data_IF_515119677617
#
_entry.id   IF_515119677617
#
_cell.length_a   1.000
_cell.length_b   1.000
_cell.length_c   1.000
_cell.angle_alpha   90.00
_cell.angle_beta   90.00
_cell.angle_gamma   90.00
#
_symmetry.space_group_name_H-M   'P 1'
#
loop_
_entity.id
_entity.type
_entity.pdbx_description
1 polymer ?
#
# COMPACT_ATOMS: atom_id res chain seq x y z
N UNK A 1 -58.76 127.22 5.00
CA UNK A 1 -58.48 127.64 3.96
C UNK A 1 -57.87 126.38 2.57
N UNK A 2 -58.27 126.10 1.71
CA UNK A 2 -58.08 125.21 0.80
C UNK A 2 -56.94 125.42 0.45
N UNK A 3 -56.08 124.52 -0.24
CA UNK A 3 -56.88 124.04 -1.37
C UNK A 3 -56.40 122.36 -2.09
N UNK A 4 -58.14 122.28 -3.13
CA UNK A 4 -57.59 121.36 -3.84
C UNK A 4 -56.56 121.02 -5.09
N UNK A 5 -56.41 119.73 -4.63
CA UNK A 5 -55.60 119.50 -5.81
C UNK A 5 -56.24 118.30 -6.61
N UNK A 6 -57.24 118.92 -7.76
CA UNK A 6 -57.96 117.53 -8.87
C UNK A 6 -56.68 117.68 -10.03
N UNK A 7 -56.13 116.86 -9.67
CA UNK A 7 -54.85 116.22 -11.02
C UNK A 7 -55.40 114.58 -11.45
N UNK A 8 -56.62 114.10 -11.24
CA UNK A 8 -57.42 113.34 -12.27
C UNK A 8 -58.30 113.04 -12.77
N UNK A 9 -58.98 113.27 -14.00
CA UNK A 9 -59.78 113.32 -14.84
C UNK A 9 -60.56 111.43 -13.74
N UNK A 10 -61.84 112.12 -13.86
CA UNK A 10 -62.45 111.01 -13.36
C UNK A 10 -62.79 109.78 -14.39
N UNK A 11 -62.42 110.13 -15.20
CA UNK A 11 -62.53 108.66 -16.23
C UNK A 11 -61.75 108.13 -16.38
N UNK A 12 -60.69 108.46 -16.03
CA UNK A 12 -59.08 107.23 -15.53
C UNK A 12 -59.24 106.64 -14.60
N UNK A 13 -59.74 106.55 -13.50
CA UNK A 13 -60.03 106.03 -12.28
C UNK A 13 -61.52 105.13 -12.68
N UNK A 14 -62.15 105.06 -13.53
CA UNK A 14 -63.41 104.43 -13.81
C UNK A 14 -62.70 103.15 -14.82
N UNK A 15 -61.85 103.49 -15.56
CA UNK A 15 -61.02 101.68 -16.51
C UNK A 15 -60.16 101.09 -15.58
N UNK A 16 -59.86 102.01 -14.69
CA UNK A 16 -58.94 100.98 -13.87
C UNK A 16 -59.85 99.72 -12.98
N UNK A 17 -61.09 100.30 -12.68
CA UNK A 17 -61.41 99.77 -11.89
C UNK A 17 -62.06 98.51 -12.50
N UNK A 18 -62.16 98.08 -14.20
CA UNK A 18 -63.09 97.14 -15.38
C UNK A 18 -62.31 96.57 -15.63
N UNK A 19 -60.92 96.58 -15.46
CA UNK A 19 -59.73 95.69 -15.90
C UNK A 19 -59.38 94.37 -15.04
N UNK A 20 -59.34 94.77 -13.84
CA UNK A 20 -59.31 93.66 -12.52
C UNK A 20 -59.76 92.48 -12.62
N UNK A 21 -60.92 92.16 -13.11
CA UNK A 21 -61.72 91.18 -13.00
C UNK A 21 -61.93 90.71 -14.19
N UNK A 22 -61.20 89.64 -14.92
CA UNK A 22 -61.23 88.62 -15.51
C UNK A 22 -62.46 87.98 -15.95
N UNK A 23 -63.21 87.86 -17.10
CA UNK A 23 -64.13 87.44 -17.41
C UNK A 23 -64.36 85.79 -16.74
N UNK A 24 -65.26 85.81 -15.96
CA UNK A 24 -65.39 84.15 -15.65
C UNK A 24 -66.37 83.34 -16.27
N UNK A 25 -65.91 82.79 -17.30
CA UNK A 25 -66.45 81.56 -18.16
C UNK A 25 -67.27 80.89 -17.19
N UNK A 26 -68.73 80.89 -16.71
CA UNK A 26 -68.98 79.55 -16.20
C UNK A 26 -69.19 78.27 -17.00
N UNK A 27 -68.12 77.83 -16.75
CA UNK A 27 -68.04 76.07 -17.83
C UNK A 27 -68.97 75.88 -16.39
N UNK A 28 -70.62 74.80 -16.72
CA UNK A 28 -71.06 73.92 -16.06
C UNK A 28 -70.20 72.81 -16.13
N UNK A 29 -69.91 72.87 -14.32
CA UNK A 29 -69.06 71.23 -13.88
C UNK A 29 -70.18 70.47 -14.40
N UNK A 30 -69.79 68.89 -15.00
CA UNK A 30 -70.43 68.31 -15.01
C UNK A 30 -70.67 67.66 -13.62
N UNK A 31 -72.41 67.32 -13.40
CA UNK A 31 -72.79 67.24 -12.09
C UNK A 31 -71.67 66.08 -11.14
N UNK A 32 -71.60 66.71 -9.92
CA UNK A 32 -70.41 66.00 -9.23
C UNK A 32 -71.82 64.46 -9.00
N UNK A 33 -72.75 64.32 -9.21
CA UNK A 33 -73.40 63.05 -8.77
C UNK A 33 -73.12 61.90 -10.36
N UNK A 34 -72.71 62.71 -11.31
CA UNK A 34 -72.36 62.11 -12.80
C UNK A 34 -70.65 61.64 -12.58
N UNK A 35 -69.91 62.20 -11.71
CA UNK A 35 -68.58 62.02 -11.35
C UNK A 35 -68.28 60.57 -10.17
N UNK A 36 -69.23 61.00 -9.01
CA UNK A 36 -69.30 59.96 -8.42
C UNK A 36 -69.72 58.54 -8.07
N UNK A 37 -70.57 58.97 -9.50
CA UNK A 37 -70.79 57.66 -10.45
C UNK A 37 -70.20 57.01 -10.60
N UNK A 38 -69.81 57.57 -12.25
CA UNK A 38 -68.22 56.96 -12.82
C UNK A 38 -67.27 56.58 -11.99
N UNK A 39 -66.77 57.05 -10.62
CA UNK A 39 -65.72 56.51 -9.63
C UNK A 39 -66.39 55.18 -8.91
N UNK A 40 -67.78 55.18 -8.76
CA UNK A 40 -68.20 54.19 -8.20
C UNK A 40 -68.62 53.32 -8.91
N UNK A 41 -69.06 53.13 -10.42
CA UNK A 41 -68.64 51.93 -10.99
C UNK A 41 -67.19 51.98 -11.57
N UNK A 42 -66.30 52.56 -12.00
CA UNK A 42 -64.77 52.31 -11.71
C UNK A 42 -64.53 51.44 -10.24
N UNK A 43 -64.76 51.94 -9.31
CA UNK A 43 -64.86 51.12 -8.33
C UNK A 43 -64.86 49.75 -8.10
N UNK A 44 -66.62 49.29 -8.51
CA UNK A 44 -66.88 48.48 -8.42
C UNK A 44 -66.45 47.70 -9.60
N UNK A 45 -66.21 47.98 -11.16
CA UNK A 45 -65.06 46.78 -12.13
C UNK A 45 -63.56 46.60 -11.16
N UNK A 46 -63.06 47.51 -10.53
CA UNK A 46 -61.64 47.23 -9.90
C UNK A 46 -62.07 46.32 -9.16
N UNK A 47 -63.49 46.28 -8.13
CA UNK A 47 -63.52 45.32 -7.51
C UNK A 47 -63.81 43.65 -8.23
N UNK A 48 -64.90 43.97 -9.10
CA UNK A 48 -65.14 42.88 -9.64
C UNK A 48 -63.78 42.04 -10.07
N UNK A 49 -63.14 43.25 -10.94
CA UNK A 49 -61.83 42.24 -11.67
C UNK A 49 -60.79 41.84 -10.28
N UNK A 50 -60.69 42.20 -8.86
CA UNK A 50 -59.84 41.43 -8.31
C UNK A 50 -60.43 40.00 -7.96
N UNK A 51 -62.01 40.04 -7.70
CA UNK A 51 -62.95 38.95 -6.93
C UNK A 51 -62.84 37.99 -8.07
N UNK A 52 -63.28 38.40 -9.48
CA UNK A 52 -63.37 37.46 -10.71
C UNK A 52 -62.33 37.31 -11.69
N UNK A 53 -61.14 37.79 -11.31
CA UNK A 53 -60.32 38.00 -12.08
C UNK A 53 -59.11 36.96 -11.92
N UNK A 54 -58.64 35.86 -12.91
CA UNK A 54 -57.72 34.60 -12.97
C UNK A 54 -56.14 35.14 -12.94
N UNK A 55 -55.21 35.42 -12.57
CA UNK A 55 -53.89 35.42 -13.11
C UNK A 55 -53.46 34.41 -13.33
N UNK A 56 -52.86 33.80 -14.13
CA UNK A 56 -51.79 32.64 -14.70
C UNK A 56 -50.75 32.88 -14.72
N UNK A 57 -49.87 33.06 -13.54
CA UNK A 57 -48.58 33.22 -13.81
C UNK A 57 -47.73 32.51 -13.89
N UNK A 58 -46.92 32.27 -15.05
CA UNK A 58 -46.30 31.06 -15.81
C UNK A 58 -45.04 31.34 -15.43
N UNK A 59 -44.61 30.00 -14.89
CA UNK A 59 -43.21 29.90 -14.39
C UNK A 59 -42.81 28.69 -15.04
N UNK A 60 -41.40 29.56 -15.59
CA UNK A 60 -40.74 28.47 -16.34
C UNK A 60 -39.93 27.84 -15.82
N UNK A 61 -39.43 26.35 -15.71
CA UNK A 61 -38.88 25.75 -14.73
C UNK A 61 -38.27 25.22 -15.73
N UNK A 62 -36.81 25.01 -15.28
CA UNK A 62 -35.35 24.16 -16.66
C UNK A 62 -35.88 23.35 -15.76
N UNK A 63 -35.71 21.84 -15.79
CA UNK A 63 -35.76 20.46 -15.53
C UNK A 63 -35.23 19.70 -16.32
N UNK A 64 -34.25 18.56 -15.42
CA UNK A 64 -33.49 17.67 -16.47
C UNK A 64 -34.35 15.89 -16.04
N UNK A 65 -34.55 15.78 -17.16
CA UNK A 65 -35.38 13.66 -17.13
C UNK A 65 -34.33 13.51 -16.27
N UNK A 66 -34.42 12.62 -15.26
CA UNK A 66 -33.38 11.49 -14.41
C UNK A 66 -34.07 10.52 -14.52
N UNK A 67 -33.42 9.24 -15.24
CA UNK A 67 -34.24 7.71 -15.18
C UNK A 67 -34.28 7.21 -13.79
N UNK A 68 -35.98 6.77 -13.48
CA UNK A 68 -36.23 6.39 -12.43
C UNK A 68 -35.31 5.58 -11.41
N UNK A 69 -34.66 4.76 -12.32
CA UNK A 69 -33.68 3.53 -11.83
C UNK A 69 -32.60 4.36 -11.69
N UNK A 70 -32.44 5.43 -11.39
CA UNK A 70 -31.20 6.53 -11.38
C UNK A 70 -29.47 6.33 -12.05
N UNK A 71 -28.75 7.36 -11.99
CA UNK A 71 -27.88 7.58 -13.04
C UNK A 71 -26.87 7.07 -12.20
N UNK A 72 -25.74 6.15 -12.00
CA UNK A 72 -24.54 5.81 -11.67
C UNK A 72 -23.45 6.43 -12.22
N UNK A 73 -22.86 7.27 -12.28
CA UNK A 73 -21.27 7.88 -12.82
C UNK A 73 -20.49 7.04 -12.21
N UNK A 74 -19.66 6.55 -13.20
CA UNK A 74 -18.17 6.04 -13.15
C UNK A 74 -17.17 7.12 -13.30
N UNK A 75 -16.00 6.98 -12.32
CA UNK A 75 -15.22 7.76 -12.31
C UNK A 75 -13.70 7.21 -12.46
N UNK A 76 -12.86 7.50 -13.12
CA UNK A 76 -11.42 7.31 -12.52
C UNK A 76 -10.96 7.00 -10.77
N UNK A 77 -10.78 6.06 -10.63
CA UNK A 77 -10.05 5.65 -9.42
C UNK A 77 -8.42 6.78 -9.11
N UNK A 78 -8.38 6.86 -9.80
CA UNK A 78 -6.79 8.02 -9.75
C UNK A 78 -7.05 8.43 -11.89
N UNK A 79 -6.14 9.57 -11.06
CA UNK A 79 -6.13 10.41 -12.74
C UNK A 79 -4.89 9.40 -13.84
N UNK A 80 -4.64 9.50 -14.96
CA UNK A 80 -4.50 8.66 -15.89
C UNK A 80 -4.99 8.69 -17.65
N UNK A 81 -4.17 7.95 -18.01
CA UNK A 81 -4.38 7.79 -19.66
C UNK A 81 -5.24 7.18 -19.96
N UNK A 82 -6.48 6.72 -20.87
CA UNK A 82 -7.50 5.55 -21.64
C UNK A 82 -6.32 4.91 -22.48
N UNK A 83 -6.04 4.00 -21.92
CA UNK A 83 -5.15 3.18 -22.96
C UNK A 83 -6.07 2.33 -23.97
N UNK A 84 -7.16 1.82 -23.51
CA UNK A 84 -8.30 0.46 -24.21
C UNK A 84 -9.85 1.33 -23.70
N UNK A 85 -10.86 1.12 -24.32
CA UNK A 85 -12.33 1.54 -24.11
C UNK A 85 -12.74 0.40 -24.93
N UNK A 86 -13.61 -0.39 -23.90
CA UNK A 86 -14.35 -1.67 -23.97
C UNK A 86 -15.95 -1.47 -24.50
N UNK A 87 -16.09 -0.15 -23.89
CA UNK A 87 -17.33 0.12 -23.91
C UNK A 87 -18.52 0.97 -24.54
N UNK A 88 -19.03 0.82 -25.26
CA UNK A 88 -19.93 2.29 -26.45
C UNK A 88 -21.19 2.37 -25.96
N UNK A 89 -21.63 3.34 -27.05
CA UNK A 89 -22.55 4.48 -25.92
C UNK A 89 -23.90 3.70 -26.88
N UNK A 90 -25.03 3.69 -25.07
CA UNK A 90 -25.96 2.48 -25.64
C UNK A 90 -26.16 1.38 -25.52
N UNK A 91 -24.45 0.66 -25.39
CA UNK A 91 -23.78 -0.55 -25.13
C UNK A 91 -24.58 -0.98 -23.18
N UNK A 92 -25.42 -2.55 -23.37
CA UNK A 92 -25.52 -2.67 -22.48
C UNK A 92 -24.57 -3.35 -21.39
N UNK A 93 -24.40 -3.49 -20.43
CA UNK A 93 -23.20 -3.67 -19.44
C UNK A 93 -23.33 -4.51 -18.36
N UNK A 94 -23.06 -5.78 -17.81
CA UNK A 94 -23.57 -5.90 -16.50
C UNK A 94 -22.51 -5.90 -15.29
N UNK A 95 -22.62 -5.99 -14.16
CA UNK A 95 -21.98 -5.30 -13.12
C UNK A 95 -20.42 -6.47 -13.10
N UNK A 96 -19.32 -5.75 -12.57
CA UNK A 96 -18.37 -6.40 -12.62
C UNK A 96 -17.44 -6.20 -14.19
N UNK A 97 -18.25 -6.19 -15.12
CA UNK A 97 -17.60 -5.97 -16.83
C UNK A 97 -16.77 -4.82 -16.91
N UNK A 98 -16.05 -5.35 -17.60
CA UNK A 98 -14.77 -4.26 -18.06
C UNK A 98 -15.16 -3.21 -18.91
N UNK A 99 -15.11 -1.84 -18.29
CA UNK A 99 -15.29 -0.93 -19.23
C UNK A 99 -13.93 -0.17 -19.92
N UNK A 100 -13.06 0.03 -18.73
CA UNK A 100 -11.66 0.89 -19.46
C UNK A 100 -10.58 0.49 -18.79
N UNK A 101 -9.21 0.44 -19.58
CA UNK A 101 -8.01 0.17 -18.79
C UNK A 101 -7.58 1.62 -18.91
N UNK A 102 -7.12 2.13 -17.83
CA UNK A 102 -6.06 3.42 -17.48
C UNK A 102 -5.11 2.74 -17.32
N UNK A 103 -3.95 3.74 -17.62
CA UNK A 103 -2.58 3.99 -17.12
C UNK A 103 -2.18 5.16 -15.93
N UNK A 104 -1.81 4.92 -15.08
CA UNK A 104 -1.53 5.86 -14.27
C UNK A 104 0.04 6.36 -14.70
N UNK A 105 0.31 6.33 -15.89
CA UNK A 105 1.78 6.12 -16.37
C UNK A 105 2.19 8.11 -16.52
N UNK A 106 3.09 8.53 -15.12
CA UNK A 106 3.40 9.87 -15.46
C UNK A 106 4.49 9.89 -15.84
N UNK A 107 4.83 10.62 -17.19
CA UNK A 107 5.99 10.75 -17.97
C UNK A 107 6.47 12.59 -17.44
N UNK A 108 7.40 11.84 -16.34
CA UNK A 108 8.81 12.97 -16.01
C UNK A 108 9.46 13.50 -17.10
N UNK A 109 9.54 14.65 -16.80
CA UNK A 109 10.15 15.60 -17.72
C UNK A 109 11.77 15.03 -18.26
N UNK A 110 12.47 14.74 -17.86
CA UNK A 110 13.72 13.84 -18.10
C UNK A 110 13.91 12.74 -17.99
N UNK A 111 13.06 11.57 -17.39
CA UNK A 111 13.14 10.34 -16.83
C UNK A 111 12.12 9.24 -17.72
N UNK A 112 11.73 9.49 -18.59
CA UNK A 112 10.65 8.38 -19.14
C UNK A 112 9.64 8.78 -18.47
N UNK A 113 9.30 6.91 -18.45
CA UNK A 113 7.65 6.38 -17.73
C UNK A 113 8.38 6.36 -15.91
N UNK A 114 7.93 6.73 -15.14
CA UNK A 114 8.47 6.86 -13.96
C UNK A 114 8.08 5.72 -13.57
N UNK A 115 6.93 4.78 -13.59
CA UNK A 115 6.33 3.63 -12.80
C UNK A 115 6.94 2.45 -13.36
N UNK A 116 7.08 2.25 -14.60
CA UNK A 116 7.79 1.56 -15.55
C UNK A 116 9.50 1.67 -14.99
N UNK A 117 9.88 3.05 -14.49
CA UNK A 117 11.08 2.49 -13.60
C UNK A 117 11.30 2.20 -12.77
N UNK A 118 10.21 2.44 -11.97
CA UNK A 118 10.31 2.17 -10.01
C UNK A 118 9.75 0.39 -10.61
N UNK A 119 8.92 -0.38 -11.48
CA UNK A 119 8.63 -1.65 -11.93
C UNK A 119 9.99 -2.11 -11.81
N UNK A 120 11.22 -1.42 -13.02
CA UNK A 120 12.05 -2.41 -13.36
C UNK A 120 13.45 -2.54 -11.97
N UNK A 121 13.14 -1.26 -11.19
CA UNK A 121 14.13 -1.61 -10.53
C UNK A 121 13.66 -2.49 -8.99
N UNK A 122 12.46 -2.75 -8.89
CA UNK A 122 11.83 -3.55 -7.95
C UNK A 122 12.39 -5.00 -8.71
N UNK A 123 11.89 -5.34 -9.89
CA UNK A 123 12.60 -7.05 -10.57
C UNK A 123 14.13 -7.00 -10.51
N UNK A 124 14.55 -6.39 -10.99
CA UNK A 124 15.92 -5.64 -10.74
C UNK A 124 16.43 -6.60 -9.43
N UNK A 125 16.20 -5.73 -8.06
CA UNK A 125 16.00 -6.38 -6.75
C UNK A 125 15.58 -7.57 -6.24
N UNK A 126 14.59 -8.17 -7.09
CA UNK A 126 13.84 -9.50 -6.42
C UNK A 126 14.66 -10.10 -7.20
N UNK A 127 14.99 -10.75 -8.32
CA UNK A 127 15.98 -10.86 -9.18
C UNK A 127 17.43 -11.15 -8.17
N UNK A 128 17.97 -10.02 -7.49
CA UNK A 128 19.12 -10.25 -6.88
C UNK A 128 18.85 -10.85 -5.65
N UNK A 129 17.95 -11.19 -4.98
CA UNK A 129 17.56 -11.58 -3.80
C UNK A 129 17.50 -12.95 -4.22
N UNK A 130 16.76 -13.08 -5.09
CA UNK A 130 16.41 -14.76 -5.44
C UNK A 130 17.50 -15.62 -5.86
N UNK A 131 18.84 -14.91 -6.42
CA UNK A 131 20.34 -14.88 -6.31
C UNK A 131 21.28 -15.70 -5.38
N UNK A 132 20.81 -14.44 -4.61
CA UNK A 132 21.40 -14.19 -3.13
C UNK A 132 21.01 -15.71 -2.85
N UNK A 133 19.50 -15.95 -2.52
CA UNK A 133 18.84 -16.70 -1.17
C UNK A 133 19.63 -17.97 -2.31
N UNK A 134 19.70 -17.95 -3.47
CA UNK A 134 20.15 -19.84 -3.90
C UNK A 134 21.83 -19.95 -3.49
N UNK A 135 22.29 -18.79 -3.83
CA UNK A 135 23.91 -18.79 -3.27
C UNK A 135 24.19 -19.29 -1.99
N UNK A 136 22.78 -18.16 -1.15
CA UNK A 136 22.88 -18.77 0.48
C UNK A 136 22.73 -20.07 0.56
N UNK A 137 21.67 -20.67 -0.19
CA UNK A 137 21.44 -22.16 0.52
C UNK A 137 22.42 -23.29 -0.15
N UNK A 138 23.01 -22.80 -1.33
CA UNK A 138 24.25 -23.90 -1.50
C UNK A 138 25.61 -23.57 -0.87
N UNK A 139 25.77 -22.50 0.35
CA UNK A 139 27.33 -22.58 1.54
C UNK A 139 26.70 -22.96 2.50
N UNK A 140 25.14 -23.48 2.41
CA UNK A 140 24.77 -23.66 4.06
C UNK A 140 24.92 -25.42 3.24
N UNK A 141 24.76 -25.48 2.19
CA UNK A 141 24.70 -27.16 2.21
C UNK A 141 26.21 -27.69 2.25
N UNK A 142 27.28 -27.23 1.38
CA UNK A 142 28.22 -27.36 1.82
C UNK A 142 29.06 -26.98 3.12
N UNK A 143 28.82 -26.04 4.18
CA UNK A 143 28.56 -25.70 5.28
C UNK A 143 28.77 -27.92 5.91
N UNK A 144 27.39 -27.79 5.87
CA UNK A 144 26.93 -29.06 6.52
C UNK A 144 27.67 -30.08 6.29
N UNK A 145 28.07 -30.39 4.99
CA UNK A 145 28.64 -31.30 3.87
C UNK A 145 30.28 -32.10 4.63
N UNK A 146 30.24 -29.91 5.04
CA UNK A 146 32.11 -30.35 5.38
C UNK A 146 32.02 -30.92 6.95
N UNK A 147 30.52 -30.13 7.54
CA UNK A 147 31.01 -30.42 9.25
C UNK A 147 30.91 -32.07 9.57
N UNK A 148 29.82 -32.51 8.71
CA UNK A 148 29.28 -34.19 8.51
C UNK A 148 30.33 -34.98 8.18
N UNK A 149 31.38 -34.57 6.83
CA UNK A 149 32.61 -35.00 6.73
C UNK A 149 33.71 -35.24 8.04
N UNK A 150 33.90 -33.85 8.52
CA UNK A 150 34.70 -33.60 10.02
C UNK A 150 34.30 -34.97 11.11
N UNK A 151 32.51 -34.82 11.27
CA UNK A 151 32.35 -35.80 12.63
C UNK A 151 32.78 -37.05 11.75
N UNK A 152 32.42 -37.54 10.84
CA UNK A 152 32.64 -38.91 10.26
C UNK A 152 33.99 -39.24 10.58
N UNK A 153 34.59 -38.42 10.15
CA UNK A 153 36.22 -38.65 10.23
C UNK A 153 37.13 -38.62 11.58
N UNK A 154 36.30 -37.47 12.53
CA UNK A 154 36.74 -37.95 14.18
C UNK A 154 36.30 -39.61 14.48
N UNK A 155 35.10 -39.76 14.20
CA UNK A 155 34.29 -41.03 14.53
C UNK A 155 35.47 -42.23 14.35
N UNK A 156 35.58 -42.54 13.05
CA UNK A 156 36.51 -43.46 12.24
C UNK A 156 38.11 -42.88 13.08
N UNK A 157 38.57 -41.96 13.34
CA UNK A 157 39.53 -42.09 14.02
C UNK A 157 39.73 -42.53 15.47
N UNK A 158 38.60 -42.32 16.34
CA UNK A 158 37.91 -42.91 17.61
C UNK A 158 37.84 -44.40 17.49
N UNK A 159 37.36 -45.12 16.61
CA UNK A 159 37.35 -46.55 16.02
C UNK A 159 38.86 -46.67 16.15
N UNK A 160 39.88 -46.22 15.37
CA UNK A 160 41.34 -46.53 15.43
C UNK A 160 41.91 -46.49 16.50
N UNK A 161 42.00 -45.21 17.57
CA UNK A 161 42.45 -45.17 19.02
C UNK A 161 41.91 -46.62 19.82
N UNK A 162 40.34 -46.59 19.60
CA UNK A 162 40.06 -47.13 20.27
C UNK A 162 40.48 -48.76 20.40
N UNK A 163 40.63 -49.43 19.14
CA UNK A 163 41.79 -50.67 18.44
C UNK A 163 43.02 -50.76 19.37
N UNK A 164 43.90 -49.38 19.63
CA UNK A 164 45.34 -48.97 19.56
C UNK A 164 45.29 -49.44 21.63
N UNK A 165 44.46 -48.41 22.01
CA UNK A 165 43.93 -48.68 23.14
C UNK A 165 43.69 -50.21 24.08
N UNK A 166 42.88 -50.88 23.33
CA UNK A 166 42.56 -52.03 23.31
C UNK A 166 44.04 -53.50 23.55
N UNK A 167 44.26 -52.98 21.92
CA UNK A 167 46.05 -54.11 21.70
C UNK A 167 46.69 -53.71 23.16
N UNK A 168 47.06 -52.15 23.58
CA UNK A 168 47.91 -51.55 24.59
C UNK A 168 47.38 -51.81 25.62
N UNK A 169 46.74 -51.65 26.64
CA UNK A 169 45.98 -52.93 27.47
C UNK A 169 46.61 -54.46 27.89
N UNK A 170 46.23 -54.83 26.23
CA UNK A 170 46.55 -56.30 26.40
C UNK A 170 48.50 -56.09 26.76
N UNK A 171 49.03 -55.87 26.20
CA UNK A 171 50.25 -55.22 26.09
C UNK A 171 51.00 -54.90 27.79
N UNK A 172 50.03 -54.00 28.39
CA UNK A 172 50.36 -53.78 29.75
C UNK A 172 49.88 -55.21 30.51
N UNK A 173 49.10 -55.45 30.52
CA UNK A 173 48.07 -56.82 30.87
C UNK A 173 49.47 -58.05 30.91
N UNK A 174 49.97 -58.27 29.46
CA UNK A 174 51.60 -59.22 29.35
C UNK A 174 52.67 -58.92 30.52
N UNK A 175 52.64 -57.50 30.58
CA UNK A 175 53.91 -56.87 31.22
C UNK A 175 53.99 -56.76 32.61
N UNK A 176 51.85 -56.86 33.26
CA UNK A 176 52.38 -57.05 34.71
C UNK A 176 52.06 -58.20 34.90
N UNK A 177 52.05 -59.53 34.39
CA UNK A 177 51.74 -60.59 34.28
C UNK A 177 53.49 -61.02 34.49
N UNK A 178 53.95 -60.60 33.42
CA UNK A 178 55.69 -60.98 33.82
C UNK A 178 56.42 -60.35 35.13
N UNK A 179 55.99 -59.21 35.51
CA UNK A 179 56.58 -58.61 36.34
C UNK A 179 56.41 -59.20 37.50
N UNK A 180 54.95 -59.95 37.80
CA UNK A 180 54.62 -60.51 39.21
C UNK A 180 55.07 -62.14 39.27
N UNK A 181 55.30 -62.28 38.21
CA UNK A 181 56.19 -64.05 37.91
C UNK A 181 57.57 -63.50 38.06
N UNK A 182 58.38 -62.20 38.35
CA UNK A 182 59.50 -62.05 38.14
C UNK A 182 59.88 -61.58 39.80
N UNK A 183 58.55 -60.82 40.01
CA UNK A 183 58.89 -60.84 41.89
C UNK A 183 58.77 -62.40 42.54
N UNK A 184 57.48 -62.76 42.54
CA UNK A 184 57.66 -64.43 42.84
C UNK A 184 59.42 -65.38 42.91
N UNK A 185 60.22 -65.00 41.41
CA UNK A 185 61.43 -65.39 40.90
C UNK A 185 62.55 -64.77 42.06
N UNK A 186 62.32 -63.55 42.68
CA UNK A 186 63.32 -62.90 42.76
C UNK A 186 63.24 -63.20 44.63
N UNK A 187 62.01 -63.54 45.20
CA UNK A 187 60.91 -63.71 46.43
C UNK A 187 62.03 -64.81 47.15
N UNK A 188 62.29 -65.85 46.02
CA UNK A 188 62.93 -67.51 46.19
C UNK A 188 64.37 -67.49 45.74
N UNK A 189 65.52 -65.90 45.16
CA UNK A 189 66.51 -66.04 45.30
C UNK A 189 66.97 -66.47 43.79
N UNK A 190 65.87 -67.12 42.55
CA UNK A 190 66.24 -67.05 41.52
C UNK A 190 66.91 -65.79 40.45
N UNK A 191 66.83 -65.05 40.64
CA UNK A 191 67.02 -63.91 39.90
C UNK A 191 67.79 -62.81 40.92
N UNK A 192 68.19 -61.66 39.81
CA UNK A 192 68.98 -60.44 40.42
C UNK A 192 67.69 -59.25 40.93
N UNK A 193 68.30 -58.49 41.71
CA UNK A 193 67.19 -57.22 41.89
C UNK A 193 67.37 -56.15 40.82
N UNK A 194 68.52 -56.14 39.31
CA UNK A 194 68.44 -56.17 38.35
C UNK A 194 67.36 -56.03 37.10
N UNK A 195 67.26 -57.21 36.95
CA UNK A 195 66.61 -58.13 36.45
C UNK A 195 64.84 -57.77 36.68
N UNK A 196 64.27 -57.92 37.88
CA UNK A 196 63.42 -57.38 38.75
C UNK A 196 62.79 -56.11 38.11
N UNK A 197 63.83 -55.35 38.51
CA UNK A 197 63.79 -53.60 38.09
C UNK A 197 63.43 -53.25 36.48
N UNK A 198 63.93 -54.00 35.45
CA UNK A 198 63.85 -53.82 34.48
C UNK A 198 62.56 -54.48 33.82
N UNK A 199 61.78 -55.25 34.18
CA UNK A 199 60.61 -55.89 34.06
C UNK A 199 59.39 -54.67 35.05
N UNK A 200 59.48 -54.24 35.84
CA UNK A 200 58.88 -53.20 36.54
C UNK A 200 59.04 -51.96 35.65
N UNK A 201 60.11 -51.62 34.90
CA UNK A 201 60.28 -50.42 34.24
C UNK A 201 59.69 -50.37 33.10
N UNK A 202 59.79 -51.59 32.71
CA UNK A 202 59.15 -52.18 31.41
C UNK A 202 57.25 -51.92 31.53
N UNK A 203 56.95 -52.40 33.00
CA UNK A 203 55.34 -52.24 33.27
C UNK A 203 55.03 -50.71 33.18
N UNK A 204 55.90 -50.11 33.81
CA UNK A 204 55.82 -48.68 33.68
C UNK A 204 55.75 -47.82 32.42
N UNK A 205 56.53 -47.98 31.64
CA UNK A 205 56.64 -47.57 30.24
C UNK A 205 55.19 -48.19 29.86
N UNK A 206 54.86 -49.29 29.64
CA UNK A 206 53.58 -49.86 29.10
C UNK A 206 52.50 -49.32 29.51
N UNK A 207 52.50 -48.73 30.57
CA UNK A 207 51.11 -47.99 31.90
C UNK A 207 50.84 -46.59 31.33
N UNK A 208 52.65 -45.86 31.07
CA UNK A 208 52.29 -44.85 30.57
C UNK A 208 51.78 -44.35 29.12
N UNK A 209 52.21 -45.34 28.16
CA UNK A 209 51.47 -45.32 27.09
C UNK A 209 49.95 -45.29 27.31
N UNK A 210 49.32 -46.56 28.36
CA UNK A 210 48.07 -46.73 27.75
C UNK A 210 47.31 -45.09 28.63
N UNK A 211 48.14 -44.76 29.55
CA UNK A 211 47.50 -43.18 30.05
C UNK A 211 47.35 -42.01 28.55
N UNK A 212 48.86 -42.34 27.80
CA UNK A 212 48.71 -41.06 26.88
C UNK A 212 47.58 -41.57 25.97
N UNK A 213 47.12 -42.85 25.78
CA UNK A 213 46.43 -43.00 24.75
C UNK A 213 44.84 -42.24 25.29
N UNK A 214 44.48 -42.80 26.54
CA UNK A 214 43.50 -42.79 27.23
C UNK A 214 43.01 -41.27 26.95
N UNK A 215 44.29 -40.33 27.55
CA UNK A 215 44.25 -38.52 27.35
C UNK A 215 43.37 -38.37 25.93
N UNK A 216 44.59 -38.59 24.91
CA UNK A 216 44.19 -38.89 23.69
C UNK A 216 43.15 -38.57 23.15
N UNK A 217 42.47 -40.12 23.34
CA UNK A 217 41.02 -40.55 23.26
C UNK A 217 39.90 -39.10 23.75
N UNK A 218 40.12 -39.08 24.99
CA UNK A 218 38.69 -38.24 26.02
C UNK A 218 38.88 -37.04 24.91
N UNK A 219 40.15 -36.52 24.59
CA UNK A 219 40.42 -35.67 23.97
C UNK A 219 39.91 -35.47 22.17
N UNK A 220 39.29 -36.28 21.71
CA UNK A 220 39.14 -36.62 20.47
C UNK A 220 37.97 -36.94 20.74
N UNK A 221 37.20 -37.24 21.96
CA UNK A 221 35.79 -37.45 22.46
C UNK A 221 34.92 -35.90 22.28
N UNK A 222 36.08 -35.48 22.71
CA UNK A 222 35.68 -33.73 23.10
C UNK A 222 35.65 -33.27 22.20
N UNK A 223 36.50 -33.22 20.97
CA UNK A 223 36.51 -32.61 19.67
C UNK A 223 34.82 -33.30 18.94
N UNK A 224 34.74 -34.38 18.92
CA UNK A 224 33.34 -35.07 18.35
C UNK A 224 32.54 -34.58 19.17
N UNK A 225 32.19 -34.31 20.06
CA UNK A 225 31.28 -33.72 20.66
C UNK A 225 30.65 -31.89 20.28
N UNK A 226 31.93 -31.74 20.54
CA UNK A 226 31.89 -30.67 19.66
C UNK A 226 31.44 -30.15 18.38
N UNK A 227 31.95 -31.04 17.22
CA UNK A 227 31.39 -30.93 16.26
C UNK A 227 30.06 -31.12 16.22
N UNK A 228 29.94 -32.14 16.68
CA UNK A 228 28.12 -32.47 16.77
C UNK A 228 26.74 -31.61 17.06
N UNK A 229 27.55 -31.03 18.19
CA UNK A 229 26.99 -29.76 18.82
C UNK A 229 26.66 -28.60 17.57
N UNK A 230 27.99 -28.26 17.13
CA UNK A 230 27.58 -27.08 15.91
C UNK A 230 27.04 -27.67 15.14
N UNK A 231 27.40 -29.10 14.50
CA UNK A 231 26.29 -29.71 13.02
C UNK A 231 24.69 -29.48 13.73
N UNK A 232 24.02 -30.00 15.11
CA UNK A 232 22.56 -29.74 15.67
C UNK A 232 22.56 -28.32 15.36
N UNK A 233 23.71 -27.34 16.00
CA UNK A 233 22.70 -25.89 16.20
C UNK A 233 22.78 -25.32 14.37
N UNK A 234 23.80 -25.85 14.01
CA UNK A 234 23.51 -25.28 12.56
C UNK A 234 22.05 -24.81 11.20
N UNK A 235 21.45 -26.35 11.55
CA UNK A 235 19.77 -26.12 10.99
C UNK A 235 19.14 -24.81 11.32
N UNK A 236 19.21 -24.66 12.71
CA UNK A 236 18.51 -23.42 13.54
C UNK A 236 19.21 -22.01 12.57
N UNK A 237 20.70 -21.78 12.76
CA UNK A 237 21.48 -20.52 12.14
C UNK A 237 20.49 -20.41 10.84
N UNK A 238 20.94 -21.12 10.04
CA UNK A 238 20.73 -21.30 8.20
C UNK A 238 19.45 -21.06 8.26
N UNK A 239 18.46 -21.51 9.00
CA UNK A 239 16.78 -21.20 8.68
C UNK A 239 16.50 -19.81 9.34
N UNK A 240 17.36 -19.36 10.00
CA UNK A 240 17.21 -18.07 10.43
C UNK A 240 17.51 -17.05 9.28
N UNK A 241 18.76 -17.06 8.72
CA UNK A 241 19.02 -16.19 7.45
C UNK A 241 18.23 -16.82 6.55
N UNK A 242 18.10 -18.09 5.74
CA UNK A 242 16.73 -17.99 4.60
C UNK A 242 15.75 -17.27 5.05
N UNK A 243 15.08 -17.38 5.87
CA UNK A 243 14.01 -17.25 7.04
C UNK A 243 13.84 -15.31 6.71
N UNK A 244 15.48 -14.74 6.92
CA UNK A 244 15.71 -13.25 7.08
C UNK A 244 15.01 -12.75 5.08
N UNK A 245 16.01 -13.74 4.59
CA UNK A 245 16.19 -12.72 2.71
C UNK A 245 14.58 -13.28 2.11
N UNK A 246 14.23 -14.24 2.65
CA UNK A 246 12.46 -14.89 2.03
C UNK A 246 11.89 -13.86 2.86
N UNK A 247 12.07 -12.66 3.83
CA UNK A 247 10.87 -11.95 4.27
C UNK A 247 11.21 -10.55 3.34
N UNK A 248 12.44 -10.69 3.22
CA UNK A 248 13.07 -9.53 2.17
C UNK A 248 12.76 -9.43 1.08
N UNK A 249 12.84 -10.82 0.27
CA UNK A 249 12.03 -10.97 -1.30
C UNK A 249 10.34 -10.81 -1.42
N UNK A 250 10.24 -11.48 -0.15
CA UNK A 250 8.25 -10.91 -0.42
C UNK A 250 7.85 -9.69 -0.36
N UNK A 251 9.00 -8.95 0.79
CA UNK A 251 8.23 -7.71 0.89
C UNK A 251 8.52 -6.92 -0.78
N UNK A 252 9.71 -6.93 -1.56
CA UNK A 252 9.76 -6.59 -2.86
C UNK A 252 8.84 -6.95 -3.60
N UNK A 253 8.81 -8.30 -3.48
CA UNK A 253 7.16 -9.18 -4.57
C UNK A 253 6.51 -8.52 -4.13
N UNK A 254 5.94 -7.60 -2.61
CA UNK A 254 4.85 -7.04 -2.65
C UNK A 254 4.50 -5.96 -3.39
N UNK A 255 5.79 -4.70 -3.18
CA UNK A 255 5.85 -4.06 -3.47
C UNK A 255 5.86 -3.86 -5.10
N UNK A 256 6.11 -4.76 -5.66
CA UNK A 256 6.68 -4.88 -7.08
C UNK A 256 4.70 -5.15 -7.83
N UNK A 257 4.30 -6.06 -6.71
CA UNK A 257 2.71 -5.87 -7.35
C UNK A 257 2.23 -5.39 -7.43
N UNK A 258 2.17 -4.01 -6.03
CA UNK A 258 1.30 -3.17 -5.83
C UNK A 258 1.60 -1.64 -7.27
N UNK A 259 3.37 -1.77 -7.19
CA UNK A 259 3.89 -0.77 -8.04
C UNK A 259 3.00 -0.91 -9.89
N UNK A 260 2.98 -2.64 -9.62
CA UNK A 260 2.13 -3.03 -11.23
C UNK A 260 0.51 -2.66 -10.99
N UNK A 261 -0.02 -3.00 -10.39
CA UNK A 261 -1.44 -2.48 -10.10
C UNK A 261 -1.52 -1.30 -9.77
N UNK A 262 -0.72 -0.54 -9.60
CA UNK A 262 -0.93 0.99 -9.63
C UNK A 262 -0.87 1.67 -11.19
N UNK A 263 0.01 0.79 -11.75
CA UNK A 263 0.36 1.25 -13.06
C UNK A 263 -0.75 0.86 -14.28
N UNK A 264 -1.49 -0.01 -14.07
CA UNK A 264 -2.28 -0.41 -14.82
C UNK A 264 -3.93 -0.45 -14.42
N UNK A 265 -5.00 0.39 -14.30
CA UNK A 265 -6.17 0.11 -13.43
C UNK A 265 -7.29 -0.30 -14.73
N UNK A 266 -8.22 -1.32 -14.34
CA UNK A 266 -8.82 -1.99 -15.04
C UNK A 266 -10.48 -0.98 -14.09
N UNK A 267 -11.04 -0.12 -14.99
CA UNK A 267 -12.35 -0.04 -14.77
C UNK A 267 -13.42 -0.40 -14.94
N UNK A 268 -14.49 -1.24 -14.05
CA UNK A 268 -15.52 -2.31 -13.80
C UNK A 268 -16.72 -1.20 -13.92
N UNK A 269 -17.93 -2.04 -14.31
CA UNK A 269 -19.29 -1.47 -14.11
C UNK A 269 -19.76 -1.25 -12.49
N UNK A 270 -20.22 -1.23 -12.01
CA UNK A 270 -20.61 -1.26 -10.82
C UNK A 270 -21.84 -1.98 -10.62
N UNK A 271 -22.48 -1.17 -11.67
CA UNK A 271 -24.07 -2.08 -11.58
C UNK A 271 -24.23 -2.11 -13.14
N UNK A 272 -24.99 -3.28 -13.21
CA UNK A 272 -25.44 -3.72 -14.74
C UNK A 272 -26.69 -2.32 -14.98
N UNK A 273 -26.62 -2.06 -16.48
CA UNK A 273 -27.41 -1.21 -16.93
C UNK A 273 -26.84 -0.74 -18.27
N UNK A 274 -27.31 0.44 -18.79
CA UNK A 274 -26.96 1.05 -19.88
C UNK A 274 -25.90 1.94 -20.15
N UNK A 275 -24.90 1.94 -20.71
CA UNK A 275 -23.63 2.61 -20.84
C UNK A 275 -24.39 3.86 -21.62
N UNK A 276 -24.47 5.45 -20.94
CA UNK A 276 -24.51 5.96 -21.70
C UNK A 276 -23.27 7.53 -21.18
N UNK A 277 -23.60 8.64 -21.87
CA UNK A 277 -22.68 9.55 -21.71
C UNK A 277 -21.07 9.20 -21.52
N UNK A 278 -20.57 8.24 -23.13
CA UNK A 278 -19.02 7.67 -22.64
C UNK A 278 -18.61 8.82 -22.80
N UNK A 279 -17.69 10.08 -22.10
CA UNK A 279 -17.12 10.97 -22.03
C UNK A 279 -15.52 10.17 -22.32
N UNK A 280 -15.52 9.39 -22.19
CA UNK A 280 -13.84 9.11 -22.20
C UNK A 280 -13.14 8.44 -23.08
N UNK A 281 -12.31 8.89 -24.24
CA UNK A 281 -11.86 8.32 -25.23
C UNK A 281 -10.23 7.43 -25.04
N UNK A 282 -10.25 6.76 -26.01
CA UNK A 282 -8.72 6.16 -26.22
C UNK A 282 -7.41 7.29 -26.37
N UNK A 283 -6.40 7.25 -25.59
CA UNK A 283 -5.53 8.00 -25.70
C UNK A 283 -5.94 9.12 -24.94
N UNK A 284 -6.94 9.75 -24.46
CA UNK A 284 -7.36 11.02 -23.43
C UNK A 284 -7.35 10.99 -21.78
N UNK A 285 -6.30 11.71 -21.19
CA UNK A 285 -6.10 11.86 -19.57
C UNK A 285 -7.02 12.16 -19.22
N UNK A 286 -7.44 11.79 -18.31
CA UNK A 286 -8.27 11.39 -17.35
C UNK A 286 -9.03 11.78 -15.91
N UNK A 287 -9.40 12.33 -14.77
CA UNK A 287 -9.12 12.42 -13.30
C UNK A 287 -10.19 11.95 -12.90
N UNK A 288 -10.35 12.28 -11.59
CA UNK A 288 -10.96 11.63 -11.00
C UNK A 288 -12.16 12.80 -10.41
N UNK A 289 -12.25 13.97 -10.86
CA UNK A 289 -13.45 14.60 -10.85
C UNK A 289 -14.13 14.37 -12.22
N UNK A 290 -13.68 14.30 -13.24
CA UNK A 290 -15.23 14.00 -14.33
C UNK A 290 -15.12 12.86 -14.18
N UNK A 291 -16.80 12.48 -14.74
CA UNK A 291 -16.84 10.98 -14.81
C UNK A 291 -16.65 10.70 -16.50
N UNK A 292 -16.56 9.36 -16.36
CA UNK A 292 -15.72 8.46 -17.92
C UNK A 292 -17.32 8.18 -18.20
N UNK A 293 -17.87 7.69 -17.99
CA UNK A 293 -19.05 7.21 -18.86
C UNK A 293 -20.57 7.10 -17.52
N UNK A 294 -21.47 6.99 -17.73
CA UNK A 294 -23.32 7.36 -16.79
C UNK A 294 -23.47 5.50 -17.01
N UNK A 295 -24.27 5.12 -15.88
CA UNK A 295 -24.76 3.43 -16.31
C UNK A 295 -26.13 3.76 -15.80
N UNK A 296 -26.96 3.61 -16.59
CA UNK A 296 -28.56 4.29 -16.27
C UNK A 296 -29.49 2.73 -16.39
#
# INVERSE_FOLDING_TARGET
MTPQNDFFRAEALNRKMYQALGKVTLTRPVSFTFLTLLAAVMALLVVGFFLFGSYTKRSTVSGQLVPASGQVKVHAPQAGIVLRKFVQEGQAVRRGERLMVLSSERYGSDAGPVQAGISRRLEQRRDSLRDELEKLRRLQDDERDSLTSKVASLQRELTTLAAQTDSQQRLLALASDAAARYQGLMDKGYISMDQLQQRQAELLGQRQTLQGLERERTSLRQQLTERRNELAGLSARQANQLAETRRQLSAVEQDLAESEAKRTLLVTAPESGIATAVLAEAGQTVDSSRPLLSIV
#
